data_IF_961454346671
#
_entry.id   IF_961454346671
#
_cell.length_a   1.000
_cell.length_b   1.000
_cell.length_c   1.000
_cell.angle_alpha   90.00
_cell.angle_beta   90.00
_cell.angle_gamma   90.00
#
_symmetry.space_group_name_H-M   'P 1'
#
loop_
_entity.id
_entity.type
_entity.pdbx_description
1 polymer ?
#
# COMPACT_ATOMS: atom_id res chain seq x y z
N UNK A 1 1.51 -9.45 -17.85
CA UNK A 1 -0.10 -9.81 -18.03
C UNK A 1 -1.03 -10.07 -18.68
N UNK A 2 -1.92 -11.17 -18.41
CA UNK A 2 -2.67 -12.56 -18.98
C UNK A 2 -3.98 -12.25 -19.01
N UNK A 3 -4.57 -12.14 -20.39
CA UNK A 3 -5.98 -12.37 -20.57
C UNK A 3 -6.12 -14.14 -20.64
N UNK A 4 -7.11 -14.78 -20.24
CA UNK A 4 -7.10 -16.55 -20.23
C UNK A 4 -7.83 -16.38 -21.83
N UNK A 5 -7.24 -17.08 -22.60
CA UNK A 5 -8.35 -17.46 -24.03
C UNK A 5 -8.22 -18.90 -24.17
N UNK A 6 -9.21 -19.23 -24.36
CA UNK A 6 -9.21 -21.25 -25.36
C UNK A 6 -8.73 -21.20 -26.32
N UNK A 7 -7.88 -21.99 -26.00
CA UNK A 7 -7.20 -22.72 -27.33
C UNK A 7 -7.56 -23.58 -27.93
N UNK A 8 -8.01 -23.11 -29.20
CA UNK A 8 -9.13 -23.30 -30.43
C UNK A 8 -7.91 -24.66 -31.22
N UNK A 9 -6.82 -24.23 -30.96
CA UNK A 9 -5.67 -26.05 -31.69
C UNK A 9 -5.97 -27.07 -31.35
N UNK A 10 -6.46 -26.87 -30.06
CA UNK A 10 -7.26 -28.56 -29.58
C UNK A 10 -8.45 -28.99 -30.03
N UNK A 11 -9.26 -28.33 -31.27
CA UNK A 11 -10.39 -28.63 -31.60
C UNK A 11 -10.02 -28.75 -33.05
N UNK A 12 -10.10 -29.81 -33.58
CA UNK A 12 -9.80 -30.68 -35.08
C UNK A 12 -10.94 -29.87 -35.80
N UNK A 13 -10.87 -29.69 -37.38
CA UNK A 13 -11.79 -28.63 -37.88
C UNK A 13 -13.12 -30.14 -38.25
N UNK A 14 -12.78 -31.20 -37.47
CA UNK A 14 -13.99 -31.91 -37.67
C UNK A 14 -15.19 -31.92 -36.39
N UNK A 15 -14.86 -31.26 -35.40
CA UNK A 15 -15.49 -30.63 -34.12
C UNK A 15 -16.18 -29.76 -34.74
N UNK A 16 -16.03 -29.57 -35.46
CA UNK A 16 -17.30 -27.90 -35.60
C UNK A 16 -18.55 -28.71 -36.34
N UNK A 17 -20.00 -28.29 -36.57
CA UNK A 17 -21.03 -28.59 -37.38
C UNK A 17 -20.55 -29.03 -39.06
N UNK A 18 -21.02 -29.80 -39.25
CA UNK A 18 -22.60 -30.55 -39.25
C UNK A 18 -21.85 -31.88 -38.07
N UNK A 19 -21.34 -31.99 -37.71
CA UNK A 19 -20.95 -33.74 -36.97
C UNK A 19 -21.47 -33.35 -35.52
N UNK A 20 -21.88 -32.66 -35.15
CA UNK A 20 -21.95 -32.23 -33.61
C UNK A 20 -20.96 -33.16 -32.67
N UNK A 21 -20.01 -33.52 -32.76
CA UNK A 21 -18.82 -33.64 -31.71
C UNK A 21 -18.87 -31.94 -31.29
N UNK A 22 -18.77 -32.03 -29.95
CA UNK A 22 -17.74 -31.10 -29.00
C UNK A 22 -16.65 -31.46 -29.24
N UNK A 23 -15.35 -30.27 -29.50
CA UNK A 23 -14.00 -30.73 -29.07
C UNK A 23 -13.61 -31.29 -27.55
N UNK A 24 -12.65 -31.47 -27.22
CA UNK A 24 -12.69 -32.30 -25.94
C UNK A 24 -13.85 -32.61 -24.83
N UNK A 25 -14.62 -33.08 -26.03
CA UNK A 25 -15.65 -33.88 -24.82
C UNK A 25 -15.69 -35.01 -24.59
N UNK A 26 -15.14 -36.03 -25.57
CA UNK A 26 -14.90 -37.35 -25.56
C UNK A 26 -13.75 -37.65 -24.79
N UNK A 27 -13.78 -39.19 -25.06
CA UNK A 27 -12.28 -39.85 -24.62
C UNK A 27 -11.06 -39.39 -25.00
N UNK A 28 -10.61 -38.65 -26.45
CA UNK A 28 -9.95 -38.31 -26.95
C UNK A 28 -9.38 -36.69 -26.41
N UNK A 29 -10.10 -36.17 -25.47
CA UNK A 29 -9.77 -35.04 -24.94
C UNK A 29 -9.06 -35.45 -23.34
N UNK A 30 -10.13 -35.79 -22.36
CA UNK A 30 -10.09 -36.25 -21.25
C UNK A 30 -9.15 -37.75 -20.62
N UNK A 31 -9.30 -38.77 -21.94
CA UNK A 31 -9.66 -40.23 -21.93
C UNK A 31 -8.43 -40.59 -22.38
N UNK A 32 -7.32 -39.97 -23.35
CA UNK A 32 -6.55 -40.59 -24.35
C UNK A 32 -5.36 -40.23 -24.15
N UNK A 33 -4.55 -41.24 -23.94
CA UNK A 33 -3.04 -41.19 -23.60
C UNK A 33 -2.22 -40.13 -24.55
N UNK A 34 -2.71 -39.26 -25.29
CA UNK A 34 -2.12 -38.09 -26.48
C UNK A 34 -2.43 -36.88 -25.94
N UNK A 35 -3.06 -35.90 -24.72
CA UNK A 35 -3.54 -35.14 -24.48
C UNK A 35 -3.26 -35.45 -22.87
N UNK A 36 -2.35 -35.99 -22.42
CA UNK A 36 -1.97 -36.08 -20.80
C UNK A 36 -1.44 -34.81 -20.41
N UNK A 37 -0.80 -33.77 -21.50
CA UNK A 37 -0.28 -32.35 -20.83
C UNK A 37 -1.97 -31.75 -20.24
N UNK A 38 -3.09 -31.66 -21.18
CA UNK A 38 -4.38 -30.85 -20.42
C UNK A 38 -4.65 -31.62 -18.91
N UNK A 39 -4.69 -32.99 -18.58
CA UNK A 39 -5.16 -33.76 -17.23
C UNK A 39 -4.62 -33.31 -16.41
N UNK A 40 -2.65 -33.64 -16.33
CA UNK A 40 -1.75 -32.80 -16.31
C UNK A 40 -1.62 -31.47 -15.76
N UNK A 41 -1.75 -30.56 -16.63
CA UNK A 41 -1.59 -28.97 -16.29
C UNK A 41 -3.26 -28.70 -15.12
N UNK A 42 -4.29 -29.47 -15.82
CA UNK A 42 -5.45 -29.24 -14.71
C UNK A 42 -5.27 -30.37 -13.40
N UNK A 43 -4.69 -31.02 -12.99
CA UNK A 43 -4.42 -31.85 -11.92
C UNK A 43 -3.62 -30.79 -10.77
N UNK A 44 -2.09 -30.12 -11.52
CA UNK A 44 -1.67 -29.33 -11.40
C UNK A 44 -2.12 -28.22 -10.60
N UNK A 45 -3.03 -27.59 -11.33
CA UNK A 45 -4.40 -26.42 -11.27
C UNK A 45 -4.69 -26.71 -9.90
N UNK A 46 -5.15 -27.40 -10.08
CA UNK A 46 -6.04 -28.31 -8.88
C UNK A 46 -5.34 -28.75 -7.48
N UNK A 47 -4.32 -29.33 -7.65
CA UNK A 47 -3.65 -28.96 -6.70
C UNK A 47 -2.79 -28.07 -6.09
N UNK A 48 -2.51 -26.96 -6.60
CA UNK A 48 -1.67 -25.23 -6.56
C UNK A 48 -0.37 -25.73 -6.59
N UNK A 49 0.39 -26.98 -7.30
CA UNK A 49 1.66 -26.95 -7.56
C UNK A 49 1.73 -25.91 -8.89
N UNK A 50 0.81 -26.34 -9.58
CA UNK A 50 1.35 -25.35 -11.30
C UNK A 50 2.14 -24.09 -11.12
N UNK A 51 3.00 -23.43 -12.06
CA UNK A 51 3.89 -22.52 -11.81
C UNK A 51 3.38 -21.69 -12.06
N UNK A 52 1.89 -21.83 -13.27
CA UNK A 52 1.90 -20.57 -14.74
C UNK A 52 0.70 -20.04 -13.80
N UNK A 53 -0.41 -20.48 -13.29
CA UNK A 53 -1.78 -20.63 -13.34
C UNK A 53 -2.19 -21.18 -11.83
N UNK A 54 -3.35 -20.51 -11.23
CA UNK A 54 -4.20 -21.18 -10.40
C UNK A 54 -5.12 -20.86 -10.36
N UNK A 55 -6.68 -21.91 -9.35
CA UNK A 55 -7.92 -21.17 -9.69
C UNK A 55 -7.53 -20.00 -8.20
N UNK A 56 -8.44 -18.92 -8.33
CA UNK A 56 -9.31 -18.33 -7.28
C UNK A 56 -10.65 -18.67 -7.31
N UNK A 57 -11.39 -18.26 -5.84
CA UNK A 57 -12.83 -17.83 -5.50
C UNK A 57 -13.26 -16.79 -4.65
N UNK A 58 -13.50 -15.88 -5.54
CA UNK A 58 -14.15 -14.56 -5.40
C UNK A 58 -15.50 -14.62 -4.56
N UNK A 59 -15.10 -13.98 -2.95
CA UNK A 59 -16.50 -14.25 -1.96
C UNK A 59 -17.43 -12.88 -2.51
N UNK A 60 -16.95 -11.98 -2.50
CA UNK A 60 -17.63 -10.87 -3.38
C UNK A 60 -18.63 -10.84 -4.67
N UNK A 61 -18.04 -11.92 -5.30
CA UNK A 61 -18.87 -12.10 -6.56
C UNK A 61 -19.72 -13.56 -6.46
N UNK A 62 -20.13 -13.55 -5.02
CA UNK A 62 -21.01 -15.26 -4.68
C UNK A 62 -20.24 -16.25 -5.34
N UNK A 63 -19.12 -16.33 -4.65
CA UNK A 63 -18.49 -16.79 -5.05
C UNK A 63 -17.43 -17.92 -6.29
N UNK A 64 -17.69 -16.80 -7.36
CA UNK A 64 -17.00 -17.14 -8.90
C UNK A 64 -15.80 -17.35 -8.60
N UNK A 65 -15.72 -18.68 -9.23
CA UNK A 65 -14.06 -19.03 -9.36
C UNK A 65 -13.47 -18.34 -10.59
N UNK A 66 -12.07 -18.23 -10.65
CA UNK A 66 -11.51 -17.93 -11.70
C UNK A 66 -10.33 -18.36 -11.94
N UNK A 67 -9.85 -18.23 -13.20
CA UNK A 67 -8.30 -18.84 -13.86
C UNK A 67 -7.30 -17.68 -13.51
N UNK A 68 -6.47 -17.75 -12.38
CA UNK A 68 -5.50 -16.36 -12.31
C UNK A 68 -3.90 -16.83 -13.10
N UNK A 69 -3.02 -16.09 -13.34
CA UNK A 69 -1.88 -16.12 -13.49
C UNK A 69 -1.31 -16.52 -11.72
N UNK A 70 -0.40 -17.22 -11.41
CA UNK A 70 -0.07 -17.32 -10.09
C UNK A 70 0.88 -16.09 -9.79
N UNK A 71 1.79 -15.93 -10.32
CA UNK A 71 2.46 -14.61 -9.94
C UNK A 71 2.27 -13.38 -11.04
N UNK A 72 1.50 -12.31 -10.33
CA UNK A 72 1.46 -10.84 -10.53
C UNK A 72 2.47 -9.79 -10.27
N UNK A 73 3.01 -8.67 -11.08
CA UNK A 73 3.37 -8.05 -10.32
C UNK A 73 2.53 -6.38 -9.78
N UNK A 74 3.03 -6.50 -8.48
CA UNK A 74 1.51 -5.71 -7.16
C UNK A 74 1.98 -4.34 -7.99
N UNK A 75 3.11 -4.11 -8.99
CA UNK A 75 3.36 -2.80 -9.34
C UNK A 75 2.03 -2.33 -10.54
N UNK A 76 1.51 -3.17 -10.89
CA UNK A 76 0.69 -3.71 -12.22
C UNK A 76 -1.01 -3.18 -11.90
N UNK A 77 -1.60 -2.62 -13.24
CA UNK A 77 -3.46 -2.94 -12.72
C UNK A 77 -3.43 -3.41 -14.00
N UNK A 78 -4.52 -4.22 -14.58
CA UNK A 78 -4.97 -4.48 -16.16
C UNK A 78 -6.17 -4.77 -16.44
N UNK A 79 -6.75 -4.97 -17.14
CA UNK A 79 -8.34 -5.40 -17.63
C UNK A 79 -7.73 -6.75 -17.93
N UNK A 80 -8.55 -8.11 -18.36
CA UNK A 80 -7.94 -9.16 -18.64
C UNK A 80 -9.46 -9.93 -19.27
N UNK A 81 -9.37 -10.23 -20.17
CA UNK A 81 -10.43 -11.21 -20.71
C UNK A 81 -10.17 -12.81 -19.69
N UNK A 82 -11.44 -13.34 -19.67
CA UNK A 82 -11.36 -14.75 -18.33
C UNK A 82 -12.44 -15.21 -18.50
N UNK A 83 -12.85 -16.77 -18.23
CA UNK A 83 -13.47 -17.99 -17.62
C UNK A 83 -13.81 -17.36 -16.53
N UNK A 84 -15.28 -17.43 -15.98
CA UNK A 84 -15.54 -18.04 -14.36
C UNK A 84 -16.55 -18.98 -14.54
N UNK A 85 -16.51 -19.64 -13.41
CA UNK A 85 -17.62 -20.72 -13.12
C UNK A 85 -18.13 -20.49 -11.65
N UNK A 86 -19.33 -20.65 -11.89
CA UNK A 86 -20.53 -20.53 -10.42
C UNK A 86 -20.77 -21.79 -10.08
N UNK A 87 -21.07 -22.66 -9.02
CA UNK A 87 -21.94 -23.05 -8.54
C UNK A 87 -23.01 -22.99 -7.56
N UNK A 88 -24.28 -23.58 -7.81
CA UNK A 88 -25.33 -22.81 -6.47
C UNK A 88 -25.86 -24.48 -6.22
N UNK A 89 -25.92 -24.46 -5.30
CA UNK A 89 -26.08 -26.03 -4.69
C UNK A 89 -26.80 -26.12 -3.49
N UNK A 90 -28.18 -27.20 -3.40
CA UNK A 90 -28.92 -27.30 -2.38
C UNK A 90 -29.01 -28.53 -2.31
N UNK A 91 -28.98 -28.84 -1.04
CA UNK A 91 -28.89 -30.10 -0.29
C UNK A 91 -30.36 -30.99 -0.60
N UNK A 92 -30.53 -32.23 -0.43
CA UNK A 92 -31.48 -32.75 -0.86
C UNK A 92 -31.95 -33.63 0.03
N UNK A 93 -31.04 -33.77 1.22
CA UNK A 93 -31.51 -35.06 2.43
C UNK A 93 -32.27 -34.91 2.86
N UNK A 94 -32.80 -33.62 3.14
CA UNK A 94 -34.12 -33.30 4.08
C UNK A 94 -35.18 -33.36 3.29
N UNK A 95 -35.38 -33.78 1.71
CA UNK A 95 -36.48 -33.50 1.24
C UNK A 95 -36.86 -35.05 0.61
N UNK A 96 -35.58 -36.16 0.23
CA UNK A 96 -36.22 -37.05 0.36
C UNK A 96 -36.53 -38.23 1.12
N UNK A 97 -37.28 -39.32 1.39
CA UNK A 97 -37.39 -40.04 1.71
C UNK A 97 -36.87 -40.72 1.15
N UNK A 98 -35.75 -42.22 2.50
CA UNK A 98 -35.50 -43.18 2.06
C UNK A 98 -34.84 -43.54 3.29
N UNK A 99 -35.00 -44.75 3.79
CA UNK A 99 -34.21 -45.70 4.88
C UNK A 99 -34.18 -46.71 4.64
N UNK A 100 -33.07 -47.23 3.71
CA UNK A 100 -32.88 -48.26 3.41
C UNK A 100 -31.29 -48.28 2.71
N UNK A 101 -30.74 -49.81 3.25
CA UNK A 101 -29.32 -50.04 2.96
C UNK A 101 -29.31 -50.34 0.97
N UNK A 102 -30.08 -50.44 0.43
CA UNK A 102 -29.97 -50.45 -1.12
C UNK A 102 -31.00 -50.10 -2.00
N UNK A 103 -31.81 -49.83 -1.59
CA UNK A 103 -32.57 -49.05 -2.33
C UNK A 103 -32.40 -47.62 -2.86
N UNK A 104 -33.11 -47.37 -4.10
CA UNK A 104 -33.09 -46.22 -4.63
C UNK A 104 -33.56 -44.82 -3.75
N UNK A 105 -33.45 -43.77 -3.37
CA UNK A 105 -33.99 -42.80 -3.06
C UNK A 105 -34.74 -41.68 -3.47
N UNK A 106 -35.90 -42.12 -3.25
CA UNK A 106 -37.22 -41.48 -3.20
C UNK A 106 -37.31 -40.01 -3.11
N UNK A 107 -37.53 -39.08 -4.41
CA UNK A 107 -37.46 -37.32 -4.18
C UNK A 107 -38.48 -37.12 -4.66
N UNK A 108 -39.77 -37.88 -5.34
CA UNK A 108 -40.45 -37.32 -5.55
C UNK A 108 -41.33 -36.76 -5.22
N UNK A 109 -41.36 -35.85 -3.94
CA UNK A 109 -41.60 -34.67 -3.49
C UNK A 109 -40.85 -33.27 -3.89
N UNK A 110 -40.41 -33.50 -4.56
CA UNK A 110 -39.31 -32.27 -5.16
C UNK A 110 -39.10 -32.70 -6.44
N UNK A 111 -39.86 -33.71 -7.17
CA UNK A 111 -39.72 -34.05 -8.71
C UNK A 111 -39.09 -34.59 -9.19
N UNK A 112 -37.89 -35.53 -8.40
CA UNK A 112 -37.04 -36.52 -8.78
C UNK A 112 -37.62 -37.84 -8.43
N UNK A 113 -38.19 -39.11 -9.50
CA UNK A 113 -38.39 -39.94 -9.11
C UNK A 113 -37.82 -40.64 -8.10
N UNK A 114 -36.18 -41.09 -8.70
CA UNK A 114 -35.40 -42.10 -8.59
C UNK A 114 -33.88 -41.23 -8.24
N UNK A 115 -33.29 -41.38 -7.40
CA UNK A 115 -31.93 -40.88 -7.24
C UNK A 115 -31.00 -42.78 -6.92
N UNK A 116 -30.61 -43.26 -8.16
CA UNK A 116 -29.71 -44.51 -8.22
C UNK A 116 -28.64 -44.42 -6.76
N UNK A 117 -28.59 -45.41 -6.36
CA UNK A 117 -27.29 -45.47 -5.55
C UNK A 117 -26.19 -46.36 -5.87
N UNK A 118 -25.10 -46.46 -5.81
CA UNK A 118 -24.57 -47.72 -6.15
C UNK A 118 -23.50 -48.20 -5.36
N UNK A 119 -24.14 -49.38 -4.12
CA UNK A 119 -24.11 -50.19 -3.22
C UNK A 119 -22.52 -50.51 -2.91
N UNK A 120 -21.68 -50.35 -4.35
CA UNK A 120 -20.15 -51.73 -4.18
C UNK A 120 -19.16 -50.61 -4.10
N UNK A 121 -19.60 -48.73 -4.04
CA UNK A 121 -18.35 -48.25 -4.08
C UNK A 121 -17.76 -46.93 -3.08
N UNK A 122 -17.29 -47.54 -2.52
CA UNK A 122 -16.88 -46.55 -0.99
C UNK A 122 -16.60 -45.33 -1.19
N UNK A 123 -16.51 -44.46 -2.66
CA UNK A 123 -16.43 -43.27 -2.74
C UNK A 123 -17.02 -42.84 -4.25
N UNK A 124 -18.32 -42.27 -4.56
CA UNK A 124 -18.52 -42.24 -5.50
C UNK A 124 -19.03 -40.51 -5.27
N UNK A 125 -19.20 -40.12 -7.18
CA UNK A 125 -19.86 -39.31 -7.41
C UNK A 125 -20.83 -40.06 -8.09
N UNK A 126 -22.24 -40.35 -8.03
CA UNK A 126 -22.85 -40.19 -8.86
C UNK A 126 -23.19 -38.93 -9.64
N UNK A 127 -23.52 -39.24 -10.78
CA UNK A 127 -22.79 -38.22 -12.30
C UNK A 127 -24.07 -36.98 -12.34
N UNK A 128 -23.40 -35.71 -13.02
CA UNK A 128 -24.05 -34.97 -13.10
C UNK A 128 -24.59 -34.94 -14.76
N UNK A 129 -25.92 -35.30 -14.41
CA UNK A 129 -26.84 -35.39 -15.77
C UNK A 129 -27.91 -34.51 -15.22
N UNK A 130 -28.37 -33.91 -16.51
CA UNK A 130 -29.41 -32.85 -16.02
C UNK A 130 -30.60 -33.98 -15.87
N UNK A 131 -31.54 -33.06 -14.94
CA UNK A 131 -32.51 -33.48 -13.86
C UNK A 131 -33.67 -34.28 -14.51
N UNK A 132 -33.64 -33.49 -15.60
CA UNK A 132 -35.37 -34.00 -16.47
C UNK A 132 -34.75 -36.13 -17.13
N UNK A 133 -33.63 -36.50 -17.05
CA UNK A 133 -32.91 -37.46 -17.49
C UNK A 133 -33.20 -38.63 -16.32
N UNK A 134 -33.78 -37.96 -15.17
CA UNK A 134 -34.11 -39.20 -14.00
C UNK A 134 -35.21 -39.82 -13.67
N UNK A 135 -36.19 -39.65 -14.61
CA UNK A 135 -37.99 -39.41 -14.06
C UNK A 135 -38.11 -40.96 -14.55
N UNK A 136 -37.57 -42.19 -15.29
CA UNK A 136 -38.41 -43.00 -15.66
C UNK A 136 -37.12 -44.69 -15.87
N UNK A 137 -36.34 -44.09 -16.29
CA UNK A 137 -34.70 -45.35 -15.47
C UNK A 137 -33.82 -44.84 -15.38
N UNK A 138 -32.88 -44.65 -14.38
CA UNK A 138 -31.91 -44.17 -13.47
C UNK A 138 -31.16 -44.82 -14.12
N UNK A 139 -30.07 -44.02 -15.10
CA UNK A 139 -28.86 -44.77 -15.93
C UNK A 139 -28.07 -45.25 -14.44
N UNK A 140 -27.67 -46.75 -14.95
CA UNK A 140 -26.81 -47.25 -13.69
C UNK A 140 -25.57 -46.73 -13.62
N UNK A 141 -25.62 -46.15 -12.04
CA UNK A 141 -24.02 -45.82 -11.84
C UNK A 141 -22.82 -46.39 -12.20
N UNK A 142 -23.30 -47.77 -12.69
CA UNK A 142 -21.74 -48.82 -12.78
C UNK A 142 -21.12 -48.80 -13.76
N UNK A 143 -21.08 -47.69 -14.99
CA UNK A 143 -20.65 -47.54 -16.04
C UNK A 143 -20.18 -46.20 -16.07
N UNK A 144 -18.49 -46.82 -16.91
CA UNK A 144 -17.66 -45.76 -17.19
C UNK A 144 -17.76 -45.02 -18.57
N UNK A 145 -19.19 -44.81 -18.66
CA UNK A 145 -19.47 -44.06 -19.95
C UNK A 145 -20.20 -42.43 -19.78
N UNK A 146 -19.50 -41.55 -20.36
CA UNK A 146 -20.09 -40.04 -19.91
C UNK A 146 -21.64 -39.97 -20.31
N UNK A 147 -22.22 -39.48 -19.29
CA UNK A 147 -23.43 -39.24 -19.54
C UNK A 147 -24.15 -38.32 -20.38
N UNK A 148 -22.71 -37.68 -21.22
CA UNK A 148 -22.60 -36.88 -22.61
C UNK A 148 -21.87 -37.17 -23.09
N UNK A 149 -22.22 -38.59 -23.95
CA UNK A 149 -21.14 -38.53 -24.83
C UNK A 149 -21.28 -38.09 -26.57
N UNK A 150 -19.70 -37.97 -27.22
CA UNK A 150 -19.13 -37.42 -28.00
C UNK A 150 -19.90 -36.73 -29.54
N UNK A 151 -21.50 -37.63 -29.05
CA UNK A 151 -22.53 -37.55 -30.41
C UNK A 151 -23.61 -36.45 -29.43
N UNK A 152 -23.56 -35.72 -28.52
CA UNK A 152 -25.15 -35.44 -28.09
C UNK A 152 -24.31 -33.86 -27.55
N UNK A 153 -24.38 -32.86 -28.09
CA UNK A 153 -24.55 -31.60 -28.08
C UNK A 153 -25.80 -31.27 -28.06
N UNK A 154 -26.14 -29.84 -26.55
CA UNK A 154 -25.43 -30.07 -25.53
C UNK A 154 -25.37 -29.81 -24.55
N UNK A 155 -25.05 -29.56 -23.23
CA UNK A 155 -25.78 -28.80 -22.27
C UNK A 155 -25.80 -27.46 -22.08
N UNK A 156 -27.01 -26.93 -21.51
CA UNK A 156 -27.82 -26.24 -21.03
C UNK A 156 -26.46 -25.05 -20.17
N UNK A 157 -26.59 -23.85 -19.98
CA UNK A 157 -25.80 -23.41 -19.32
C UNK A 157 -27.39 -22.27 -18.61
N UNK A 158 -27.11 -22.40 -16.98
CA UNK A 158 -26.64 -23.52 -16.18
C UNK A 158 -26.60 -25.02 -16.80
N UNK A 159 -25.31 -25.76 -16.22
CA UNK A 159 -25.98 -26.59 -16.79
C UNK A 159 -26.11 -27.32 -14.97
N UNK A 160 -27.68 -27.79 -15.16
CA UNK A 160 -27.93 -28.54 -13.76
C UNK A 160 -27.87 -29.83 -13.42
N UNK A 161 -27.21 -30.38 -12.37
CA UNK A 161 -26.36 -31.59 -11.78
C UNK A 161 -27.24 -32.10 -10.42
N UNK A 162 -27.07 -33.47 -11.15
CA UNK A 162 -27.85 -34.41 -9.54
C UNK A 162 -26.45 -34.66 -9.12
N UNK A 163 -26.10 -34.50 -7.67
CA UNK A 163 -24.36 -34.91 -6.95
C UNK A 163 -24.97 -35.73 -5.83
N UNK A 164 -24.27 -37.05 -5.97
CA UNK A 164 -24.24 -38.11 -4.77
C UNK A 164 -22.57 -37.77 -4.78
N UNK A 165 -22.26 -37.68 -2.92
CA UNK A 165 -20.59 -38.17 -2.61
C UNK A 165 -21.35 -39.01 -1.53
N UNK A 166 -20.28 -39.92 -1.61
CA UNK A 166 -20.09 -40.94 -0.59
C UNK A 166 -19.07 -41.55 -0.24
N UNK A 167 -18.73 -41.85 1.34
CA UNK A 167 -17.49 -42.12 1.79
C UNK A 167 -17.93 -42.91 3.28
N UNK A 168 -16.47 -44.24 3.41
CA UNK A 168 -16.87 -44.59 4.73
C UNK A 168 -16.85 -44.21 5.67
N UNK A 169 -17.85 -44.32 6.48
CA UNK A 169 -17.43 -44.07 8.26
C UNK A 169 -17.23 -45.33 9.00
N UNK A 170 -15.50 -44.85 9.10
CA UNK A 170 -14.64 -46.07 10.25
C UNK A 170 -15.54 -45.67 11.72
N UNK A 171 -16.82 -44.85 12.08
CA UNK A 171 -17.09 -45.03 12.87
C UNK A 171 -18.03 -46.66 13.24
N UNK A 172 -17.56 -47.12 14.26
CA UNK A 172 -18.20 -49.02 14.97
C UNK A 172 -19.79 -47.76 15.31
N UNK A 173 -20.85 -48.20 14.78
CA UNK A 173 -22.65 -48.52 15.46
C UNK A 173 -22.95 -46.93 15.75
N UNK A 174 -22.32 -45.78 16.06
CA UNK A 174 -22.97 -44.66 16.73
C UNK A 174 -22.43 -43.46 15.59
N UNK A 175 -22.62 -42.78 14.07
CA UNK A 175 -22.38 -41.96 13.17
C UNK A 175 -22.96 -41.38 14.26
N UNK A 176 -22.49 -39.98 15.28
CA UNK A 176 -22.83 -38.81 15.19
C UNK A 176 -22.82 -38.14 13.64
N UNK A 177 -23.44 -37.34 13.53
CA UNK A 177 -23.87 -36.49 12.38
C UNK A 177 -23.69 -35.55 12.76
N UNK A 178 -23.02 -34.27 12.22
CA UNK A 178 -22.56 -33.08 12.72
C UNK A 178 -23.06 -32.36 12.05
N UNK A 179 -24.00 -32.42 10.96
CA UNK A 179 -25.21 -31.59 10.80
C UNK A 179 -26.37 -32.33 9.26
N UNK A 180 -27.56 -31.66 9.17
CA UNK A 180 -28.43 -32.69 8.13
C UNK A 180 -28.11 -32.74 6.79
N UNK A 181 -26.79 -32.33 6.66
CA UNK A 181 -26.63 -32.42 5.04
C UNK A 181 -25.67 -33.53 4.76
N UNK A 182 -25.40 -34.74 5.80
CA UNK A 182 -25.00 -35.90 5.75
C UNK A 182 -25.82 -36.47 6.08
N UNK A 183 -26.07 -37.74 5.05
CA UNK A 183 -27.40 -38.88 5.17
C UNK A 183 -26.27 -39.86 6.01
N UNK A 184 -26.36 -40.96 7.39
CA UNK A 184 -25.48 -41.97 7.52
C UNK A 184 -26.14 -43.13 7.18
N UNK A 185 -27.10 -43.36 6.57
CA UNK A 185 -27.64 -44.44 5.88
C UNK A 185 -27.04 -44.39 3.65
N UNK A 186 -26.90 -45.60 3.62
CA UNK A 186 -26.91 -46.97 4.16
C UNK A 186 -25.46 -46.88 4.98
N UNK A 187 -25.75 -47.47 6.18
CA UNK A 187 -24.35 -47.77 6.92
C UNK A 187 -23.43 -48.60 6.27
N UNK A 188 -21.98 -49.25 6.44
CA UNK A 188 -21.46 -47.98 7.05
C UNK A 188 -21.14 -46.73 6.11
N UNK A 189 -22.11 -46.04 5.39
CA UNK A 189 -21.30 -45.03 4.38
C UNK A 189 -22.07 -43.63 4.50
N UNK A 190 -21.34 -42.77 4.36
CA UNK A 190 -21.66 -40.99 4.80
C UNK A 190 -22.23 -40.84 3.30
N UNK A 191 -23.55 -40.28 3.26
CA UNK A 191 -24.01 -39.64 1.88
C UNK A 191 -24.12 -38.09 1.68
N UNK A 192 -23.61 -37.25 0.71
CA UNK A 192 -25.44 -36.13 0.61
C UNK A 192 -25.54 -36.16 -0.82
N UNK A 193 -26.26 -36.02 -0.69
CA UNK A 193 -27.49 -35.60 -1.69
C UNK A 193 -27.53 -34.30 -2.28
N UNK A 194 -27.25 -33.11 -3.43
CA UNK A 194 -27.18 -31.94 -3.38
C UNK A 194 -27.78 -32.15 -5.66
N UNK A 195 -28.61 -31.32 -5.04
CA UNK A 195 -29.15 -30.35 -6.63
C UNK A 195 -28.10 -29.36 -7.23
N UNK A 196 -27.42 -28.76 -7.57
CA UNK A 196 -26.48 -28.06 -8.45
C UNK A 196 -26.41 -27.45 -9.78
N UNK A 197 -26.56 -26.15 -9.60
CA UNK A 197 -26.73 -25.69 -11.10
C UNK A 197 -25.17 -24.92 -11.15
N UNK A 198 -24.52 -25.16 -12.05
CA UNK A 198 -23.31 -24.66 -12.47
C UNK A 198 -23.25 -24.01 -13.70
N UNK A 199 -22.69 -22.25 -13.70
CA UNK A 199 -22.94 -21.60 -14.70
C UNK A 199 -21.46 -21.28 -14.72
N UNK A 200 -21.52 -21.14 -16.46
CA UNK A 200 -19.82 -20.53 -16.76
C UNK A 200 -20.03 -19.63 -17.75
N UNK A 201 -19.19 -18.11 -17.28
CA UNK A 201 -19.20 -17.19 -17.78
C UNK A 201 -18.16 -16.75 -18.43
N UNK A 202 -18.10 -15.68 -19.91
CA UNK A 202 -17.48 -14.83 -20.32
C UNK A 202 -17.47 -13.94 -19.59
N UNK A 203 -16.36 -13.38 -18.83
CA UNK A 203 -16.14 -12.25 -18.45
C UNK A 203 -14.69 -11.57 -18.55
N UNK A 204 -14.82 -9.97 -18.00
CA UNK A 204 -13.60 -9.23 -17.86
C UNK A 204 -13.26 -8.86 -16.35
N UNK A 205 -11.89 -9.75 -16.13
CA UNK A 205 -11.70 -9.07 -14.72
C UNK A 205 -10.83 -8.13 -14.55
N UNK A 206 -10.74 -7.54 -13.45
CA UNK A 206 -9.87 -6.42 -13.45
C UNK A 206 -8.83 -6.74 -12.11
N UNK A 207 -7.39 -6.71 -12.36
CA UNK A 207 -6.24 -6.79 -11.64
C UNK A 207 -5.66 -5.75 -10.95
N UNK A 208 -5.76 -5.08 -9.44
CA UNK A 208 -5.00 -3.76 -9.18
C UNK A 208 -4.25 -4.47 -7.85
N UNK A 209 -2.77 -4.22 -8.68
CA UNK A 209 -1.74 -4.77 -7.54
C UNK A 209 -1.41 -3.93 -6.71
N UNK A 210 -2.08 -2.59 -6.60
CA UNK A 210 -1.64 -1.35 -6.06
C UNK A 210 -2.86 -1.13 -4.71
N UNK A 211 -3.77 -2.31 -5.00
CA UNK A 211 -4.84 -2.38 -3.94
C UNK A 211 -4.35 -2.56 -2.20
N UNK A 212 -4.91 -1.91 -1.23
CA UNK A 212 -4.59 -1.78 -0.02
C UNK A 212 -5.15 -2.49 0.96
N UNK A 213 -6.31 -3.59 0.31
CA UNK A 213 -6.82 -4.58 1.02
C UNK A 213 -6.68 -6.04 0.76
N UNK A 214 -5.80 -6.23 0.13
CA UNK A 214 -5.00 -7.29 -0.69
C UNK A 214 -6.12 -7.77 -1.59
N UNK A 215 -7.53 -7.44 -2.09
CA UNK A 215 -8.46 -7.69 -2.95
C UNK A 215 -7.62 -7.02 -4.21
N UNK A 216 -7.15 -7.88 -4.67
CA UNK A 216 -5.99 -7.84 -5.94
C UNK A 216 -7.07 -8.15 -7.38
N UNK A 217 -8.23 -8.88 -7.10
CA UNK A 217 -8.90 -8.88 -8.38
C UNK A 217 -10.40 -8.95 -7.81
N UNK A 218 -11.10 -8.39 -8.77
CA UNK A 218 -12.47 -7.80 -8.65
C UNK A 218 -13.30 -8.40 -10.49
N UNK A 219 -14.54 -8.42 -10.67
CA UNK A 219 -15.15 -8.57 -11.69
C UNK A 219 -16.47 -7.58 -11.37
N UNK A 220 -16.77 -7.00 -13.07
CA UNK A 220 -17.72 -5.90 -12.56
C UNK A 220 -19.15 -6.86 -12.91
N UNK A 221 -20.25 -6.70 -12.05
CA UNK A 221 -21.46 -7.67 -12.20
C UNK A 221 -21.98 -7.13 -13.71
N UNK A 222 -21.47 -6.14 -14.44
CA UNK A 222 -22.25 -5.97 -15.74
C UNK A 222 -21.43 -6.81 -17.01
N UNK A 223 -19.93 -6.99 -16.42
CA UNK A 223 -19.20 -8.15 -17.10
C UNK A 223 -19.28 -9.33 -17.34
N UNK A 224 -20.44 -9.95 -16.42
CA UNK A 224 -20.86 -11.57 -16.72
C UNK A 224 -21.85 -11.73 -17.08
N UNK A 225 -21.09 -12.40 -18.43
CA UNK A 225 -21.90 -12.97 -19.11
C UNK A 225 -22.28 -14.49 -19.24
N UNK A 226 -23.29 -15.34 -19.24
CA UNK A 226 -23.51 -16.31 -19.46
C UNK A 226 -22.98 -16.86 -20.51
N UNK A 227 -21.77 -18.00 -20.95
CA UNK A 227 -21.17 -18.53 -21.92
C UNK A 227 -22.20 -19.13 -22.78
N UNK A 228 -21.52 -19.93 -23.79
CA UNK A 228 -22.97 -20.57 -24.41
C UNK A 228 -23.15 -21.82 -24.47
N UNK A 229 -23.96 -22.73 -24.69
CA UNK A 229 -24.03 -24.01 -24.28
C UNK A 229 -22.94 -24.54 -24.74
N UNK A 230 -22.24 -24.54 -26.18
CA UNK A 230 -21.23 -25.34 -26.58
C UNK A 230 -19.96 -25.18 -25.57
N UNK A 231 -19.80 -24.19 -25.45
CA UNK A 231 -18.41 -23.85 -24.68
C UNK A 231 -18.51 -24.05 -22.93
N UNK A 232 -20.03 -23.91 -22.27
CA UNK A 232 -20.86 -24.91 -20.95
C UNK A 232 -20.40 -26.51 -21.03
N UNK A 233 -20.76 -26.87 -21.84
CA UNK A 233 -20.47 -28.27 -22.48
C UNK A 233 -18.81 -29.17 -22.20
N UNK A 234 -17.83 -27.88 -22.95
CA UNK A 234 -16.32 -28.11 -23.03
C UNK A 234 -16.26 -28.34 -21.35
N UNK A 235 -16.71 -27.45 -20.75
CA UNK A 235 -15.87 -26.79 -19.43
C UNK A 235 -17.13 -27.75 -18.29
N UNK A 236 -17.93 -28.32 -18.59
CA UNK A 236 -18.88 -29.41 -18.10
C UNK A 236 -18.05 -31.15 -18.31
N UNK A 237 -17.10 -31.30 -18.99
CA UNK A 237 -16.95 -32.70 -19.58
C UNK A 237 -16.16 -33.11 -18.61
N UNK A 238 -15.13 -32.84 -17.57
CA UNK A 238 -14.56 -33.38 -16.95
C UNK A 238 -15.41 -33.96 -15.68
N UNK A 239 -16.66 -33.40 -15.37
CA UNK A 239 -17.93 -33.94 -14.67
C UNK A 239 -18.44 -35.13 -15.40
N UNK A 240 -18.91 -35.42 -16.78
CA UNK A 240 -19.41 -36.09 -17.66
C UNK A 240 -18.79 -37.08 -17.69
N UNK A 241 -17.27 -37.17 -17.05
CA UNK A 241 -16.47 -38.46 -17.16
C UNK A 241 -16.04 -38.44 -15.65
N UNK A 242 -16.16 -38.26 -14.81
CA UNK A 242 -15.89 -38.05 -13.13
C UNK A 242 -14.37 -38.07 -12.57
N UNK A 243 -13.64 -37.41 -13.40
CA UNK A 243 -12.41 -37.02 -13.56
C UNK A 243 -12.28 -35.83 -11.97
N UNK A 244 -13.66 -35.50 -11.97
CA UNK A 244 -13.49 -34.18 -10.24
C UNK A 244 -13.71 -34.87 -9.25
N UNK A 245 -14.33 -36.07 -9.48
CA UNK A 245 -14.95 -36.95 -8.32
C UNK A 245 -14.54 -37.02 -7.24
N UNK A 246 -12.98 -37.95 -6.95
CA UNK A 246 -12.32 -37.75 -6.20
C UNK A 246 -11.77 -37.20 -5.50
N UNK A 247 -11.59 -35.88 -6.03
CA UNK A 247 -10.78 -34.48 -5.25
C UNK A 247 -12.04 -33.75 -4.26
N UNK A 248 -13.31 -33.74 -5.41
CA UNK A 248 -14.25 -33.38 -4.75
C UNK A 248 -14.91 -33.93 -3.25
N UNK A 249 -14.82 -35.71 -3.73
CA UNK A 249 -15.27 -36.62 -2.36
C UNK A 249 -14.13 -36.09 -0.82
N UNK A 250 -13.25 -36.03 -1.60
CA UNK A 250 -11.70 -35.80 -0.54
C UNK A 250 -11.85 -34.37 -0.28
N UNK A 251 -11.68 -33.67 -0.89
CA UNK A 251 -12.06 -32.00 -0.50
C UNK A 251 -13.50 -31.46 0.75
N UNK A 252 -14.62 -32.12 0.40
CA UNK A 252 -15.64 -32.25 0.68
C UNK A 252 -16.15 -32.76 1.87
N UNK A 253 -15.14 -34.14 2.43
CA UNK A 253 -15.33 -34.96 3.66
C UNK A 253 -14.94 -34.23 4.50
N UNK A 254 -14.00 -33.16 4.69
CA UNK A 254 -13.09 -33.27 5.39
C UNK A 254 -13.96 -32.04 6.17
N UNK A 255 -14.81 -30.73 5.42
CA UNK A 255 -15.44 -29.62 5.56
C UNK A 255 -17.03 -29.95 6.19
N UNK A 256 -17.50 -31.09 5.47
CA UNK A 256 -19.05 -31.66 5.56
C UNK A 256 -18.59 -32.28 6.92
N UNK A 257 -17.66 -32.96 7.62
CA UNK A 257 -17.68 -33.89 8.97
C UNK A 257 -17.13 -32.40 9.58
N UNK A 258 -16.59 -31.84 9.93
CA UNK A 258 -16.51 -30.02 10.75
C UNK A 258 -17.73 -29.23 10.59
N UNK A 259 -18.30 -29.12 9.73
CA UNK A 259 -19.33 -27.94 9.53
C UNK A 259 -20.34 -27.98 10.34
N UNK A 260 -20.98 -26.98 11.07
CA UNK A 260 -21.86 -27.06 12.01
C UNK A 260 -23.56 -27.09 10.94
N UNK A 261 -23.10 -26.52 9.75
CA UNK A 261 -24.86 -26.18 9.27
C UNK A 261 -24.47 -26.74 7.83
N UNK A 262 -26.06 -27.53 7.34
CA UNK A 262 -25.96 -27.02 5.89
C UNK A 262 -25.57 -26.57 4.97
N UNK A 263 -26.02 -25.18 4.87
CA UNK A 263 -25.37 -24.27 4.39
C UNK A 263 -23.88 -24.23 4.58
N UNK A 264 -23.15 -24.25 5.09
CA UNK A 264 -21.92 -24.26 5.38
C UNK A 264 -20.96 -25.34 4.09
N UNK A 265 -22.07 -26.55 3.97
CA UNK A 265 -21.65 -27.46 3.48
C UNK A 265 -21.96 -27.30 2.08
N UNK A 266 -23.04 -26.30 1.71
CA UNK A 266 -23.57 -26.32 0.10
C UNK A 266 -22.52 -25.12 0.03
N UNK A 267 -22.33 -24.67 0.70
CA UNK A 267 -21.29 -23.12 0.39
C UNK A 267 -19.75 -23.66 -0.22
N UNK A 268 -19.53 -24.74 1.16
CA UNK A 268 -17.84 -25.40 0.56
C UNK A 268 -18.13 -26.34 -0.80
N UNK A 269 -19.59 -26.76 -1.38
CA UNK A 269 -19.83 -27.36 -2.77
C UNK A 269 -19.74 -26.84 -3.64
N UNK A 270 -20.69 -25.35 -3.57
CA UNK A 270 -20.49 -24.40 -4.51
C UNK A 270 -18.56 -24.01 -4.72
N UNK A 271 -18.22 -23.76 -3.88
CA UNK A 271 -16.33 -22.98 -4.09
C UNK A 271 -16.16 -24.23 -4.48
N UNK A 272 -16.25 -25.44 -4.04
CA UNK A 272 -15.36 -26.53 -5.03
C UNK A 272 -15.75 -27.34 -6.23
N UNK A 273 -17.11 -27.14 -6.70
CA UNK A 273 -17.14 -27.22 -7.80
C UNK A 273 -16.82 -26.61 -8.91
N UNK A 274 -17.01 -25.40 -8.48
CA UNK A 274 -16.99 -23.98 -9.56
C UNK A 274 -15.32 -24.06 -9.95
N UNK A 275 -14.75 -24.43 -8.56
CA UNK A 275 -12.70 -24.62 -8.75
C UNK A 275 -12.30 -25.36 -9.24
N UNK A 276 -13.16 -27.06 -9.25
CA UNK A 276 -12.76 -28.08 -9.96
C UNK A 276 -13.36 -27.85 -11.73
N UNK A 277 -14.31 -27.11 -12.03
CA UNK A 277 -14.57 -27.11 -13.00
C UNK A 277 -13.58 -26.60 -13.83
N UNK A 278 -13.20 -25.48 -13.33
CA UNK A 278 -12.06 -24.65 -13.91
C UNK A 278 -10.87 -25.03 -13.92
N UNK A 279 -10.55 -25.97 -12.80
CA UNK A 279 -9.44 -26.32 -12.60
C UNK A 279 -9.04 -27.81 -13.60
N UNK A 280 -9.70 -28.25 -13.88
CA UNK A 280 -9.40 -29.60 -15.07
C UNK A 280 -9.64 -28.91 -15.75
N UNK A 281 -10.09 -27.72 -16.34
CA UNK A 281 -10.26 -27.60 -17.72
C UNK A 281 -8.99 -26.51 -18.09
N UNK A 282 -7.82 -26.05 -16.85
CA UNK A 282 -7.43 -25.31 -17.03
C UNK A 282 -6.09 -25.35 -18.20
N UNK A 283 -5.78 -26.86 -18.50
CA UNK A 283 -4.87 -27.49 -19.57
C UNK A 283 -5.36 -26.64 -20.99
N UNK A 284 -6.59 -26.58 -21.59
CA UNK A 284 -7.34 -26.12 -22.33
C UNK A 284 -7.31 -24.72 -22.70
N UNK A 285 -6.84 -23.81 -21.60
CA UNK A 285 -6.73 -22.34 -21.37
C UNK A 285 -5.23 -21.85 -21.94
N UNK A 286 -4.85 -21.08 -22.83
CA UNK A 286 -3.52 -20.01 -22.53
C UNK A 286 -3.74 -18.70 -22.37
N UNK A 287 -2.45 -18.10 -22.45
CA UNK A 287 -2.63 -16.80 -21.64
C UNK A 287 -2.14 -15.47 -22.48
N UNK A 288 -3.09 -14.58 -23.13
CA UNK A 288 -3.01 -13.67 -24.28
C UNK A 288 -3.01 -12.21 -23.49
N UNK A 289 -2.36 -11.43 -24.23
CA UNK A 289 -1.88 -9.99 -23.89
C UNK A 289 -3.03 -9.75 -23.21
N UNK A 290 -2.86 -8.93 -21.99
CA UNK A 290 -4.46 -8.10 -21.20
C UNK A 290 -3.82 -7.02 -22.06
N UNK A 291 -5.28 -5.58 -21.31
CA UNK A 291 -5.61 -4.72 -22.29
C UNK A 291 -5.46 -3.55 -20.98
N UNK A 292 -5.82 -2.59 -21.07
CA UNK A 292 -5.20 -1.33 -19.95
C UNK A 292 -4.44 -1.36 -19.27
N UNK A 293 -2.94 -1.82 -19.62
CA UNK A 293 -2.02 -2.25 -18.67
C UNK A 293 -1.74 -0.70 -18.19
N UNK A 294 -1.39 -0.64 -17.08
CA UNK A 294 -0.81 0.27 -16.17
C UNK A 294 0.35 -0.32 -15.46
N UNK A 295 1.78 0.44 -15.57
CA UNK A 295 2.49 0.06 -14.85
C UNK A 295 3.12 1.32 -13.66
N UNK A 296 2.30 0.99 -12.69
CA UNK A 296 3.32 1.94 -11.07
C UNK A 296 4.65 1.35 -11.06
N UNK A 297 5.23 2.63 -12.08
CA UNK A 297 6.89 2.29 -11.89
C UNK A 297 6.75 3.24 -10.07
N UNK A 298 7.24 3.09 -9.21
CA UNK A 298 7.47 3.51 -8.30
C UNK A 298 8.88 4.84 -9.04
N UNK A 299 8.35 6.14 -9.32
CA UNK A 299 9.71 7.18 -9.63
C UNK A 299 9.83 7.33 -7.93
N UNK A 300 11.11 6.76 -7.79
CA UNK A 300 11.58 7.34 -6.75
C UNK A 300 11.66 9.32 -7.21
N UNK A 301 10.48 9.75 -7.06
CA UNK A 301 10.69 11.39 -6.67
C UNK A 301 11.19 11.47 -5.76
N UNK A 302 12.75 11.14 -5.48
CA UNK A 302 12.77 11.65 -4.12
C UNK A 302 12.30 12.55 -3.36
N UNK A 303 11.97 12.31 -2.03
CA UNK A 303 11.42 13.26 -1.12
C UNK A 303 12.28 14.84 -1.10
N UNK A 304 12.83 15.25 -1.57
CA UNK A 304 13.46 16.49 -1.41
C UNK A 304 12.29 17.33 -1.89
N UNK A 305 11.26 17.88 -0.85
CA UNK A 305 10.30 18.58 -1.01
C UNK A 305 11.37 19.92 -1.75
N UNK A 306 11.18 20.48 -2.97
CA UNK A 306 11.74 21.11 -3.83
C UNK A 306 11.74 22.67 -2.96
N UNK A 307 10.41 22.72 -2.44
CA UNK A 307 10.38 23.92 -1.54
C UNK A 307 11.39 24.21 -0.29
N UNK A 308 11.61 23.21 0.16
CA UNK A 308 12.19 23.35 1.72
C UNK A 308 13.95 23.46 1.19
N UNK A 309 14.11 22.99 -0.20
CA UNK A 309 15.61 23.27 -0.78
C UNK A 309 15.32 24.52 -1.59
N UNK A 310 14.71 25.14 -1.97
CA UNK A 310 14.60 26.62 -2.55
C UNK A 310 14.49 27.31 -1.60
N UNK A 311 13.94 26.94 -0.16
CA UNK A 311 14.47 28.21 0.88
C UNK A 311 15.33 28.42 1.30
N UNK A 312 16.20 27.12 1.81
CA UNK A 312 17.48 26.99 1.85
C UNK A 312 17.97 27.69 1.07
N UNK A 313 18.00 27.65 -0.06
CA UNK A 313 19.10 27.94 -0.65
C UNK A 313 19.16 30.01 -0.85
N UNK A 314 17.57 30.28 -0.56
CA UNK A 314 16.89 31.35 -0.54
C UNK A 314 17.58 32.46 0.96
N UNK A 315 17.80 31.31 2.10
CA UNK A 315 18.27 31.95 3.34
C UNK A 315 19.92 32.26 2.77
N UNK A 316 20.38 31.35 2.28
CA UNK A 316 21.64 31.48 2.31
C UNK A 316 22.04 32.61 1.38
N UNK A 317 21.14 32.98 0.37
CA UNK A 317 21.18 34.12 -0.10
C UNK A 317 21.13 35.65 0.42
N UNK A 318 20.52 35.32 1.16
CA UNK A 318 20.07 36.63 2.15
C UNK A 318 20.92 36.71 3.30
N UNK A 319 21.82 35.29 3.85
CA UNK A 319 22.92 35.71 4.98
C UNK A 319 23.88 36.28 4.05
N UNK A 320 24.26 36.03 2.86
CA UNK A 320 26.00 36.58 2.11
C UNK A 320 25.24 37.80 1.67
N UNK A 321 24.36 38.38 1.40
CA UNK A 321 23.90 39.63 1.00
C UNK A 321 24.42 40.57 2.71
N UNK A 322 23.39 40.16 3.65
CA UNK A 322 23.62 40.80 4.91
C UNK A 322 25.09 41.04 5.43
N UNK A 323 26.37 40.15 5.12
CA UNK A 323 27.41 40.16 5.35
C UNK A 323 28.12 41.01 4.60
N UNK A 324 27.77 41.07 3.14
CA UNK A 324 27.99 41.81 2.24
C UNK A 324 27.79 43.57 2.33
N UNK A 325 26.71 43.50 3.40
CA UNK A 325 25.92 44.95 3.37
C UNK A 325 26.78 45.18 4.69
N UNK A 326 27.07 44.57 6.11
CA UNK A 326 28.02 44.66 7.32
C UNK A 326 29.29 45.43 6.38
N UNK A 327 30.21 44.51 5.41
CA UNK A 327 31.14 44.46 5.31
C UNK A 327 31.51 46.13 4.64
N UNK A 328 30.56 46.35 3.42
CA UNK A 328 30.40 47.40 2.76
C UNK A 328 30.24 48.78 4.01
N UNK A 329 29.46 48.45 4.56
CA UNK A 329 29.15 49.60 5.84
C UNK A 329 30.52 49.73 6.74
N UNK A 330 30.87 48.55 7.70
CA UNK A 330 32.30 48.89 8.40
C UNK A 330 33.83 49.00 7.47
N UNK A 331 33.80 49.37 6.27
CA UNK A 331 34.72 49.90 4.88
C UNK A 331 34.44 51.52 5.21
N UNK A 332 33.01 51.50 4.91
CA UNK A 332 32.67 53.26 4.56
C UNK A 332 32.58 54.27 6.44
N UNK A 333 32.88 53.07 7.09
CA UNK A 333 32.80 53.65 8.59
C UNK A 333 34.26 54.87 8.49
N UNK A 334 34.34 55.76 8.48
CA UNK A 334 35.52 56.52 8.16
C UNK A 334 35.85 56.55 9.73
N UNK A 335 37.05 56.86 10.37
CA UNK A 335 37.68 56.84 11.27
C UNK A 335 37.73 58.50 11.48
N UNK A 336 37.07 58.88 12.41
CA UNK A 336 36.83 60.62 12.56
C UNK A 336 38.59 61.09 13.00
N UNK A 337 39.37 62.01 12.43
CA UNK A 337 40.55 62.52 12.59
C UNK A 337 40.51 63.65 13.50
N UNK A 338 41.17 63.48 15.11
CA UNK A 338 41.49 64.31 16.29
C UNK A 338 42.27 65.55 15.83
N UNK A 339 41.95 66.32 15.39
CA UNK A 339 43.02 67.25 15.36
C UNK A 339 43.72 68.26 17.06
N UNK A 340 44.75 67.53 17.12
CA UNK A 340 45.41 67.71 18.62
C UNK A 340 46.20 68.94 18.22
N UNK A 341 45.50 70.13 19.24
CA UNK A 341 46.20 71.31 19.17
C UNK A 341 47.84 70.97 19.75
N UNK A 342 48.77 71.88 19.45
CA UNK A 342 49.99 72.21 19.82
C UNK A 342 50.38 71.91 21.16
N UNK A 343 49.37 72.81 21.88
CA UNK A 343 49.68 73.11 23.27
C UNK A 343 49.46 71.75 24.08
N UNK A 344 49.45 71.01 23.79
CA UNK A 344 49.40 69.20 24.41
C UNK A 344 50.41 68.68 23.79
N UNK A 345 51.41 69.13 22.82
CA UNK A 345 52.43 68.10 22.91
C UNK A 345 54.35 69.08 23.68
N UNK A 346 53.80 69.80 24.16
CA UNK A 346 55.18 70.20 25.30
C UNK A 346 55.61 69.35 26.04
N UNK A 347 54.46 68.56 26.50
CA UNK A 347 55.41 67.22 27.62
C UNK A 347 55.90 66.41 26.91
N UNK A 348 56.32 66.24 25.50
CA UNK A 348 56.63 65.51 24.97
C UNK A 348 57.66 65.78 24.01
N UNK A 349 59.01 66.28 24.90
CA UNK A 349 60.06 66.72 24.29
C UNK A 349 60.47 66.66 22.63
N UNK A 350 59.57 66.72 21.90
CA UNK A 350 59.81 66.86 20.41
C UNK A 350 60.18 68.50 19.94
N UNK A 351 61.09 68.82 19.55
CA UNK A 351 61.20 70.15 19.19
C UNK A 351 61.50 69.99 17.50
N UNK A 352 60.38 70.18 16.77
CA UNK A 352 60.21 70.34 15.45
C UNK A 352 58.50 71.25 14.75
N UNK A 353 59.06 71.68 13.85
CA UNK A 353 57.93 72.95 13.96
C UNK A 353 56.91 72.17 12.50
N UNK A 354 55.73 72.71 12.74
CA UNK A 354 54.78 72.97 12.24
C UNK A 354 54.20 72.08 10.98
N UNK A 355 53.30 70.93 11.30
CA UNK A 355 52.06 70.92 10.31
C UNK A 355 50.95 70.23 11.44
N UNK A 356 49.95 70.49 11.52
CA UNK A 356 48.50 70.22 12.08
C UNK A 356 48.82 68.56 11.81
N UNK A 357 49.00 67.52 13.09
CA UNK A 357 49.00 66.08 12.67
C UNK A 357 47.68 65.37 12.85
N UNK A 358 46.84 65.34 12.47
CA UNK A 358 45.27 64.65 12.50
C UNK A 358 46.16 63.43 12.94
N UNK A 359 45.27 62.78 13.78
CA UNK A 359 45.93 61.21 14.59
C UNK A 359 44.12 60.85 14.62
N UNK A 360 44.03 59.32 13.87
CA UNK A 360 42.78 58.67 14.00
C UNK A 360 42.73 58.51 15.15
N UNK A 361 40.72 58.73 15.74
CA UNK A 361 40.45 58.29 17.36
C UNK A 361 40.71 57.37 17.76
N UNK A 362 40.99 56.32 16.85
CA UNK A 362 40.79 55.09 17.22
C UNK A 362 42.22 54.90 18.01
N UNK A 363 43.28 55.37 17.38
CA UNK A 363 44.96 55.15 17.75
C UNK A 363 44.49 56.14 19.31
N UNK A 364 44.27 57.31 19.73
CA UNK A 364 43.68 57.88 20.64
C UNK A 364 43.42 56.48 21.92
N UNK A 365 42.46 56.15 21.47
CA UNK A 365 41.48 55.44 22.47
C UNK A 365 42.50 54.34 22.34
N UNK A 366 43.08 53.38 21.68
CA UNK A 366 44.09 52.69 21.90
C UNK A 366 44.97 52.55 22.91
N UNK A 367 45.49 54.11 22.78
CA UNK A 367 46.61 54.54 23.40
C UNK A 367 46.24 54.93 24.99
N UNK A 368 45.31 55.32 25.21
CA UNK A 368 44.30 55.58 26.31
C UNK A 368 44.33 54.07 27.07
N UNK A 369 43.55 52.72 26.42
CA UNK A 369 43.51 51.90 26.43
C UNK A 369 44.61 50.55 27.16
N UNK A 370 45.87 50.65 26.57
CA UNK A 370 46.89 50.16 26.43
C UNK A 370 47.96 50.74 27.39
N UNK A 371 48.11 52.05 27.89
CA UNK A 371 48.81 52.89 28.77
C UNK A 371 48.33 53.23 29.51
N UNK A 372 48.59 52.82 31.28
CA UNK A 372 48.30 53.15 32.24
C UNK A 372 48.68 54.59 32.99
N UNK A 373 49.36 55.65 32.69
CA UNK A 373 50.14 56.74 32.74
C UNK A 373 49.02 58.03 32.81
N UNK A 374 48.10 57.97 31.80
CA UNK A 374 46.98 58.96 31.75
C UNK A 374 46.14 58.99 32.70
N UNK A 375 45.89 57.81 33.43
CA UNK A 375 44.88 57.68 34.37
C UNK A 375 45.53 58.43 35.74
N UNK A 376 47.15 58.05 35.79
CA UNK A 376 47.86 58.62 36.91
C UNK A 376 48.09 59.78 36.89
N UNK A 377 48.13 60.66 35.73
CA UNK A 377 48.77 61.99 35.55
C UNK A 377 47.04 62.63 36.31
N UNK A 378 45.90 62.45 36.33
CA UNK A 378 44.73 62.45 37.05
C UNK A 378 44.67 62.34 38.11
N UNK A 379 45.73 61.71 39.25
CA UNK A 379 45.69 61.76 40.52
C UNK A 379 46.58 62.44 41.00
N UNK A 380 47.82 63.07 40.22
CA UNK A 380 48.95 63.75 40.94
C UNK A 380 49.37 65.22 40.22
N UNK A 381 48.12 65.47 40.13
CA UNK A 381 48.18 66.99 39.86
C UNK A 381 47.71 67.98 41.11
N UNK A 382 49.06 67.60 41.95
CA UNK A 382 49.69 68.51 42.83
C UNK A 382 50.67 69.99 42.73
N UNK A 383 50.20 71.08 42.89
CA UNK A 383 51.25 72.00 42.14
C UNK A 383 52.15 72.51 42.99
N UNK A 384 53.26 72.37 42.52
CA UNK A 384 54.91 72.65 42.89
C UNK A 384 55.28 74.03 42.28
N UNK A 385 55.17 74.74 43.24
CA UNK A 385 56.48 75.67 42.78
C UNK A 385 56.58 76.66 44.34
N UNK A 386 57.81 76.23 44.72
CA UNK A 386 58.65 76.78 45.80
C UNK A 386 58.15 78.10 46.05
N UNK A 387 58.05 78.73 47.36
CA UNK A 387 58.54 79.38 48.26
C UNK A 387 57.65 80.03 49.36
N UNK A 388 57.39 79.95 50.45
CA UNK A 388 57.27 80.29 51.53
C UNK A 388 55.91 80.18 52.18
N UNK A 389 55.71 78.95 53.15
CA UNK A 389 54.39 79.30 54.14
C UNK A 389 53.59 80.27 54.52
N UNK A 390 52.89 80.27 53.89
CA UNK A 390 51.34 81.29 54.19
C UNK A 390 50.84 80.94 55.66
N UNK A 391 50.59 81.84 56.16
CA UNK A 391 49.49 82.23 57.63
C UNK A 391 48.20 81.38 57.45
N UNK A 392 47.65 81.06 58.95
CA UNK A 392 46.53 80.43 58.79
C UNK A 392 45.26 81.67 58.90
N UNK A 393 45.11 82.50 58.35
CA UNK A 393 44.22 84.06 57.40
C UNK A 393 44.60 83.99 56.07
N UNK A 394 44.97 82.81 55.39
CA UNK A 394 44.98 82.76 54.05
C UNK A 394 43.44 82.49 53.03
N UNK A 395 42.91 83.49 52.26
CA UNK A 395 41.84 83.12 51.64
C UNK A 395 41.50 81.83 50.36
N UNK A 396 42.66 81.25 50.01
CA UNK A 396 42.80 79.72 49.33
C UNK A 396 42.62 78.76 49.94
N UNK A 397 42.58 78.71 51.59
CA UNK A 397 42.26 77.80 52.50
C UNK A 397 40.02 77.25 52.43
N UNK A 398 39.67 78.47 52.32
CA UNK A 398 38.36 78.26 52.18
C UNK A 398 37.74 78.17 50.66
N UNK A 399 38.80 78.45 49.34
CA UNK A 399 38.39 78.31 47.77
C UNK A 399 38.25 76.44 47.02
N UNK A 400 38.79 75.93 48.43
CA UNK A 400 38.61 74.42 47.97
C UNK A 400 37.32 73.82 48.20
N UNK A 401 36.04 74.28 49.10
CA UNK A 401 34.32 73.94 49.42
C UNK A 401 33.31 74.71 48.54
N UNK A 402 33.59 75.96 48.19
CA UNK A 402 32.80 76.77 47.53
C UNK A 402 32.66 76.71 45.85
N UNK A 403 34.14 75.96 45.01
CA UNK A 403 34.16 76.00 43.95
C UNK A 403 34.01 74.80 42.72
N UNK A 404 33.50 74.15 43.68
CA UNK A 404 32.95 72.89 42.63
C UNK A 404 31.19 72.55 42.32
N UNK A 405 30.78 73.86 42.87
CA UNK A 405 29.56 73.76 42.05
C UNK A 405 29.36 75.06 40.78
N UNK A 406 30.37 75.73 40.97
CA UNK A 406 31.00 76.46 39.17
C UNK A 406 31.25 75.61 38.68
N UNK A 407 31.66 74.37 38.71
CA UNK A 407 32.34 73.73 37.57
C UNK A 407 31.92 73.21 36.79
N UNK A 408 30.28 73.19 36.71
CA UNK A 408 29.02 72.86 35.91
C UNK A 408 28.17 73.57 35.66
N UNK A 409 27.80 74.94 36.24
CA UNK A 409 26.82 75.73 35.54
C UNK A 409 27.22 76.49 34.51
N UNK A 410 26.55 76.46 33.29
CA UNK A 410 26.82 76.78 32.13
C UNK A 410 25.65 77.86 31.54
N UNK A 411 25.97 79.11 31.91
CA UNK A 411 25.35 80.59 31.22
C UNK A 411 26.15 81.69 31.67
N UNK A 412 26.32 82.29 30.32
CA UNK A 412 26.32 83.60 30.16
C UNK A 412 28.64 84.00 29.92
N UNK A 413 29.55 83.56 28.62
CA UNK A 413 29.98 84.34 27.97
C UNK A 413 30.03 84.62 26.36
N UNK A 414 29.00 85.25 25.99
CA UNK A 414 28.80 85.69 24.79
C UNK A 414 30.21 86.30 23.84
N UNK A 415 31.18 85.98 23.67
CA UNK A 415 32.14 86.15 22.21
C UNK A 415 33.26 84.81 22.32
N UNK A 416 33.16 84.18 21.29
CA UNK A 416 34.10 83.51 20.84
C UNK A 416 33.87 82.04 20.51
N UNK A 417 33.70 81.80 19.31
CA UNK A 417 33.31 80.98 18.82
C UNK A 417 34.10 79.75 18.76
N UNK A 418 34.76 79.16 19.63
CA UNK A 418 35.81 77.47 20.04
C UNK A 418 34.61 76.66 20.61
N UNK A 419 34.51 75.60 19.39
CA UNK A 419 34.11 74.34 19.63
C UNK A 419 34.91 73.33 20.85
N UNK A 420 34.18 73.83 22.10
CA UNK A 420 34.67 72.72 22.85
C UNK A 420 34.20 71.49 23.32
N UNK A 421 35.51 70.39 23.73
CA UNK A 421 34.59 68.81 24.16
C UNK A 421 34.31 68.84 25.45
N UNK A 422 33.50 68.03 25.83
CA UNK A 422 32.34 68.17 26.70
C UNK A 422 33.32 66.43 27.54
N UNK A 423 33.73 66.05 28.63
CA UNK A 423 33.82 64.96 29.24
C UNK A 423 32.98 64.48 30.23
N UNK A 424 32.29 63.71 30.46
CA UNK A 424 31.64 63.92 31.89
C UNK A 424 30.46 62.56 31.51
N UNK A 425 29.68 61.81 32.60
CA UNK A 425 28.23 61.58 32.66
C UNK A 425 27.14 62.25 32.43
N UNK A 426 27.11 62.08 31.08
CA UNK A 426 25.91 62.53 30.73
C UNK A 426 24.84 62.02 31.38
N UNK A 427 23.34 62.69 32.13
CA UNK A 427 22.43 61.75 32.82
C UNK A 427 21.46 62.13 31.83
N UNK A 428 21.57 60.83 31.14
CA UNK A 428 19.73 60.50 30.24
C UNK A 428 19.00 60.16 30.92
N UNK A 429 17.63 60.43 31.11
CA UNK A 429 16.74 60.04 31.75
C UNK A 429 16.53 58.64 32.20
N UNK A 430 16.56 57.83 30.78
CA UNK A 430 17.08 55.92 31.19
C UNK A 430 18.54 55.57 31.09
N UNK A 431 19.32 55.79 31.37
CA UNK A 431 21.14 55.83 31.94
C UNK A 431 21.98 56.56 31.59
N UNK A 432 22.85 56.77 32.58
CA UNK A 432 23.79 57.54 32.54
C UNK A 432 25.07 56.58 31.55
N UNK A 433 25.16 57.79 30.40
CA UNK A 433 26.25 57.32 29.68
C UNK A 433 27.83 58.01 30.12
N UNK A 434 28.99 57.37 29.95
CA UNK A 434 30.32 57.85 29.88
C UNK A 434 30.46 58.24 28.44
N UNK A 435 30.93 59.65 28.45
CA UNK A 435 31.02 59.87 26.82
C UNK A 435 32.02 61.09 26.49
N UNK A 436 32.64 61.27 25.18
CA UNK A 436 33.36 62.51 24.88
C UNK A 436 32.34 63.01 23.61
N UNK A 437 31.55 64.54 24.02
CA UNK A 437 30.69 64.97 22.97
C UNK A 437 31.62 66.30 22.45
N UNK A 438 31.02 66.34 21.53
CA UNK A 438 31.12 68.04 20.91
C UNK A 438 29.97 68.89 20.67
N UNK A 439 29.66 70.17 21.18
CA UNK A 439 28.91 70.97 20.64
C UNK A 439 29.10 71.51 19.33
#
# INVERSE_FOLDING_TARGET
>A
MTSVIFNQSLCSQHDFPPLNSICITGADGWANDREDFMTVIGQNVISNSSSDRKIITLADAEDLSLVVPRVVDKRTSFKASNFGARAQCKSLNSQCIGQGTMTPINCSNIGITIIPTNPSVVASLAVVAPYDKWDDNPPSLNTSYPLFGPHYCCATNPVETLLQLRWSSQVNGLTSVPNDAIQPYPIPLLNIYASCSLTFYNLTMAYDGSASDEKYWSVAPEDLLPSSDHFATILAAPYAWQLVTDHLTMNIKSRAMSANSTQQVMAALNQELSRLALGYVSGAFIFAPASNVRVTVPTILGRYPIAPLLVFVLLLFIYGLIGIVIFVMSFNMRSDNVLIPPELRRFAGSTHVNADQLMPSLELVRLRLTSPLPLLAQFFSEPVSISEPARPEDPDALSALDNTSEMFDETESTKYDERRLRFGLEKSELRPRFGIWRD
#
